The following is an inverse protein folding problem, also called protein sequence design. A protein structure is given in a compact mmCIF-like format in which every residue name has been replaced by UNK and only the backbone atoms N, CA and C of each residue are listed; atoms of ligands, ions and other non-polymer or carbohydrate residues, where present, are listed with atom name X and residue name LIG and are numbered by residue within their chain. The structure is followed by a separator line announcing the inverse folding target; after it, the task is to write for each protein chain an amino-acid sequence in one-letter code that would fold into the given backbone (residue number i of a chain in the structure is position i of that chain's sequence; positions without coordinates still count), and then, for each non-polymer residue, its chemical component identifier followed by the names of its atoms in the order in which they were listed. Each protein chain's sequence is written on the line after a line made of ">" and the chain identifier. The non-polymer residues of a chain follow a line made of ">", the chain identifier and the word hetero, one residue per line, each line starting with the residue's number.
data_IF_832229389359
#
_entry.id   IF_832229389359
#
_cell.length_a   1.000
_cell.length_b   1.000
_cell.length_c   1.000
_cell.angle_alpha   90.00
_cell.angle_beta   90.00
_cell.angle_gamma   90.00
#
_symmetry.space_group_name_H-M   'P 1'
#
loop_
_entity.id
_entity.type
_entity.pdbx_description
1 polymer ?
#
# COMPACT_ATOMS: atom_id res chain seq x y z
N UNK A 1 -11.65 0.79 27.11
CA UNK A 1 -11.21 -0.23 25.90
C UNK A 1 -12.37 0.18 25.07
N UNK A 2 -13.29 0.74 24.45
CA UNK A 2 -14.10 1.00 23.70
C UNK A 2 -13.45 2.17 22.72
N UNK A 3 -12.59 2.98 23.45
CA UNK A 3 -11.52 4.03 22.95
C UNK A 3 -10.83 3.91 22.13
N UNK A 4 -10.18 2.59 22.40
CA UNK A 4 -8.91 1.96 21.82
C UNK A 4 -9.11 1.64 20.84
N UNK A 5 -9.64 0.61 20.25
CA UNK A 5 -10.52 0.08 19.06
C UNK A 5 -10.62 1.29 18.04
N UNK A 6 -11.24 2.29 18.29
CA UNK A 6 -11.66 3.45 16.98
C UNK A 6 -10.08 3.98 17.55
N UNK A 7 -9.14 4.46 18.18
CA UNK A 7 -8.54 5.00 17.37
C UNK A 7 -7.21 4.17 17.05
N UNK A 8 -7.09 3.27 17.07
CA UNK A 8 -6.26 1.73 15.97
C UNK A 8 -6.71 1.54 14.58
N UNK A 9 -8.46 2.05 14.99
CA UNK A 9 -8.65 1.87 13.81
C UNK A 9 -8.55 3.34 12.66
N UNK A 10 -8.41 4.28 13.29
CA UNK A 10 -8.63 5.54 12.74
C UNK A 10 -7.65 5.91 12.16
N UNK A 11 -5.71 5.03 12.86
CA UNK A 11 -5.04 5.03 12.75
C UNK A 11 -4.36 4.52 11.26
N UNK A 12 -4.66 2.91 11.26
CA UNK A 12 -5.00 2.17 10.26
C UNK A 12 -5.55 2.79 9.33
N UNK A 13 -6.46 3.44 9.18
CA UNK A 13 -7.29 4.26 7.91
C UNK A 13 -6.17 5.08 7.60
N UNK A 14 -5.53 6.32 8.27
CA UNK A 14 -4.74 7.27 8.01
C UNK A 14 -3.72 6.61 6.95
N UNK A 15 -2.91 5.72 8.13
CA UNK A 15 -1.84 5.10 7.36
C UNK A 15 -2.03 4.47 5.99
N UNK A 16 -3.49 3.92 5.56
CA UNK A 16 -3.77 2.80 4.37
C UNK A 16 -4.09 4.12 3.32
N UNK A 17 -4.20 5.41 3.64
CA UNK A 17 -4.50 6.64 2.94
C UNK A 17 -3.28 6.93 2.23
N UNK A 18 -2.08 6.91 3.61
CA UNK A 18 -0.82 7.30 2.86
C UNK A 18 -0.42 6.83 2.28
N UNK A 19 -0.60 5.12 2.72
CA UNK A 19 0.07 4.26 1.86
C UNK A 19 -0.32 4.11 0.00
N UNK A 20 -1.47 4.53 0.20
CA UNK A 20 -2.38 4.28 -1.33
C UNK A 20 -1.50 5.99 -2.01
N UNK A 21 -1.79 6.90 -1.36
CA UNK A 21 -1.15 8.07 -2.22
C UNK A 21 -0.01 7.52 -2.45
N UNK A 22 1.07 7.32 -1.62
CA UNK A 22 2.43 6.93 -1.91
C UNK A 22 2.97 5.74 -2.79
N UNK A 23 2.14 4.89 -2.95
CA UNK A 23 1.89 3.83 -4.14
C UNK A 23 1.59 4.30 -5.36
N UNK A 24 0.59 4.77 -5.35
CA UNK A 24 -0.57 5.62 -6.27
C UNK A 24 0.46 6.22 -7.19
N UNK A 25 1.05 7.78 -6.74
CA UNK A 25 1.98 8.46 -7.60
C UNK A 25 3.07 7.68 -8.03
N UNK A 26 3.48 6.37 -7.82
CA UNK A 26 4.61 5.67 -7.97
C UNK A 26 4.27 4.86 -9.55
N UNK A 27 2.81 4.90 -9.03
CA UNK A 27 2.10 3.97 -10.72
C UNK A 27 2.07 5.15 -11.47
N UNK A 28 1.62 6.08 -11.23
CA UNK A 28 1.07 7.22 -12.36
C UNK A 28 2.72 7.77 -12.51
N UNK A 29 3.61 7.84 -12.07
CA UNK A 29 5.18 8.29 -12.56
C UNK A 29 5.32 6.97 -13.84
N UNK A 30 5.37 5.74 -13.15
CA UNK A 30 5.68 4.47 -14.05
C UNK A 30 4.69 4.62 -15.21
N UNK A 31 3.63 4.81 -15.20
CA UNK A 31 2.72 4.86 -16.55
C UNK A 31 2.80 6.16 -17.24
N UNK A 32 3.57 7.23 -16.43
CA UNK A 32 3.77 8.39 -17.44
C UNK A 32 5.01 8.89 -17.85
N UNK A 33 5.92 7.88 -17.26
CA UNK A 33 7.19 7.24 -18.21
C UNK A 33 6.84 6.53 -19.23
N UNK A 34 6.19 5.46 -18.92
CA UNK A 34 6.32 4.28 -19.95
C UNK A 34 5.26 5.21 -21.18
N UNK A 35 3.92 6.35 -21.03
CA UNK A 35 3.79 6.97 -22.27
C UNK A 35 4.47 7.86 -22.70
N UNK A 36 5.20 8.70 -22.00
CA UNK A 36 6.19 9.74 -22.62
C UNK A 36 7.69 8.92 -23.26
N UNK A 37 8.15 8.05 -23.20
CA UNK A 37 8.96 7.00 -23.70
C UNK A 37 8.50 6.02 -24.66
N UNK A 38 7.58 6.10 -24.63
CA UNK A 38 6.62 4.80 -25.57
C UNK A 38 7.25 5.01 -27.21
N UNK A 39 7.99 4.47 -27.67
CA UNK A 39 8.99 4.16 -28.85
C UNK A 39 10.34 4.30 -28.74
N UNK A 40 10.87 5.29 -27.59
CA UNK A 40 12.42 5.22 -27.59
C UNK A 40 12.87 4.54 -26.61
N UNK A 41 13.54 3.72 -27.37
CA UNK A 41 14.34 2.26 -26.80
C UNK A 41 14.77 2.46 -25.29
N UNK A 42 14.77 1.65 -24.09
CA UNK A 42 15.04 1.68 -22.83
C UNK A 42 15.11 2.61 -21.64
N UNK A 43 14.21 3.44 -22.12
CA UNK A 43 14.52 4.46 -21.40
C UNK A 43 13.17 4.91 -20.62
N UNK A 44 11.71 3.92 -20.79
CA UNK A 44 10.49 4.16 -19.96
C UNK A 44 10.22 3.56 -18.55
N UNK A 45 10.94 3.38 -18.01
CA UNK A 45 11.23 3.00 -16.42
C UNK A 45 11.00 3.63 -15.24
N UNK A 46 10.61 3.74 -14.25
CA UNK A 46 10.97 4.10 -13.21
C UNK A 46 11.72 3.33 -12.00
N UNK A 47 12.54 3.74 -11.18
CA UNK A 47 13.69 3.24 -10.20
C UNK A 47 12.65 3.27 -8.66
N UNK A 48 12.60 2.31 -8.45
CA UNK A 48 12.29 1.87 -7.13
C UNK A 48 13.20 1.36 -6.52
N UNK A 49 13.79 1.94 -5.34
CA UNK A 49 14.44 2.14 -4.07
C UNK A 49 13.82 0.37 -3.11
N UNK A 50 14.93 -0.66 -3.37
CA UNK A 50 14.84 -2.03 -2.64
C UNK A 50 14.42 -1.38 -1.06
N UNK A 51 15.07 -0.36 -0.75
CA UNK A 51 15.32 -0.90 0.99
C UNK A 51 13.34 -0.10 1.20
N UNK A 52 12.50 0.44 0.21
CA UNK A 52 11.32 0.91 0.33
C UNK A 52 9.97 0.18 -0.11
N UNK A 53 10.58 -0.27 -0.91
CA UNK A 53 9.70 -1.89 -0.94
C UNK A 53 9.89 -2.78 -0.01
N UNK A 54 10.70 -3.36 0.31
CA UNK A 54 10.75 -4.00 1.24
C UNK A 54 10.24 -3.46 2.68
N UNK A 55 10.26 -2.50 2.96
CA UNK A 55 9.45 -2.04 4.20
C UNK A 55 8.42 -1.63 3.78
N UNK A 56 7.17 -0.95 2.56
CA UNK A 56 6.61 -1.21 2.50
C UNK A 56 5.91 -2.32 2.34
N UNK A 57 6.12 -3.74 1.95
CA UNK A 57 5.41 -4.86 2.37
C UNK A 57 5.45 -5.35 3.68
N UNK A 58 6.60 -4.97 4.37
CA UNK A 58 6.78 -5.62 5.58
C UNK A 58 5.33 -5.00 6.30
N UNK A 59 5.75 -3.27 6.63
CA UNK A 59 4.69 -2.08 6.97
C UNK A 59 3.17 -2.71 6.09
N UNK A 60 3.00 -2.77 5.75
CA UNK A 60 1.37 -3.57 5.15
C UNK A 60 1.12 -4.68 5.57
N UNK A 61 2.03 -5.80 5.69
CA UNK A 61 1.87 -6.57 6.24
C UNK A 61 1.33 -6.80 7.79
N UNK A 62 2.55 -6.05 8.62
CA UNK A 62 2.18 -5.89 9.99
C UNK A 62 0.80 -5.18 9.88
N UNK A 63 0.29 -3.82 9.35
CA UNK A 63 -1.14 -3.35 9.62
C UNK A 63 -2.34 -4.35 8.99
N UNK A 64 -1.72 -5.13 7.98
CA UNK A 64 -3.10 -5.77 7.24
C UNK A 64 -3.58 -6.80 8.91
N UNK A 65 -2.15 -7.78 9.67
CA UNK A 65 -2.14 -8.65 10.93
C UNK A 65 -3.08 -7.58 12.12
N UNK A 66 -2.69 -6.27 12.34
CA UNK A 66 -3.36 -5.57 13.27
C UNK A 66 -4.74 -4.99 12.93
N UNK A 67 -5.08 -4.95 11.47
CA UNK A 67 -6.59 -4.91 11.52
C UNK A 67 -7.12 -5.96 11.61
N UNK A 68 -6.91 -7.41 10.94
CA UNK A 68 -7.54 -8.77 11.32
C UNK A 68 -7.70 -8.52 12.90
N UNK A 69 -6.71 -8.72 13.97
CA UNK A 69 -7.23 -9.11 15.30
C UNK A 69 -7.88 -7.66 15.99
N UNK A 70 -8.10 -6.49 15.59
CA UNK A 70 -8.49 -5.66 15.71
C UNK A 70 -10.61 -6.18 14.95
N UNK A 71 -10.88 -6.56 13.75
CA UNK A 71 -11.58 -6.88 13.32
C UNK A 71 -12.26 -8.34 13.98
N UNK A 72 -11.10 -9.17 14.38
CA UNK A 72 -11.53 -10.49 15.36
C UNK A 72 -12.23 -10.15 16.45
N UNK A 73 -11.49 -8.90 17.34
CA UNK A 73 -11.32 -8.57 18.72
C UNK A 73 -12.55 -7.62 18.83
N UNK A 74 -12.83 -6.76 17.92
CA UNK A 74 -14.26 -5.82 17.94
C UNK A 74 -15.53 -6.37 18.18
N UNK A 75 -15.53 -6.94 18.78
CA UNK A 75 -17.37 -7.93 18.66
C UNK A 75 -18.24 -6.77 18.92
N UNK A 76 -17.90 -5.47 20.03
CA UNK A 76 -19.09 -4.91 20.70
C UNK A 76 -19.32 -3.33 19.57
N UNK A 77 -18.01 -2.99 18.60
CA UNK A 77 -17.83 -2.01 17.97
C UNK A 77 -18.39 -2.44 16.87
N UNK A 78 -19.28 -2.58 15.49
CA UNK A 78 -19.39 -2.44 14.38
C UNK A 78 -18.66 -1.74 13.33
N UNK A 79 -18.92 0.05 13.83
CA UNK A 79 -17.99 0.73 13.20
C UNK A 79 -16.50 0.24 13.52
N UNK A 80 -15.44 0.40 13.92
CA UNK A 80 -14.53 -0.07 14.11
C UNK A 80 -14.32 -1.19 13.39
N UNK A 81 -14.49 -2.01 13.62
CA UNK A 81 -14.12 -3.35 13.06
C UNK A 81 -14.77 -3.31 11.01
N UNK A 82 -15.25 -2.79 10.95
CA UNK A 82 -15.93 -2.22 9.65
C UNK A 82 -14.38 -1.41 8.69
N UNK A 83 -14.19 -0.32 9.41
CA UNK A 83 -13.36 0.54 9.35
C UNK A 83 -11.92 -0.30 8.88
N UNK A 84 -11.43 -1.25 10.02
CA UNK A 84 -10.26 -2.12 10.21
C UNK A 84 -10.25 -3.07 8.75
N UNK A 85 -11.81 -3.44 8.27
CA UNK A 85 -11.86 -4.71 7.33
C UNK A 85 -11.35 -3.07 6.04
N UNK A 86 -12.30 -2.47 5.64
CA UNK A 86 -11.70 -1.48 4.95
C UNK A 86 -9.79 -0.98 4.67
N UNK A 87 -9.36 -0.57 6.06
CA UNK A 87 -8.13 -0.26 5.71
C UNK A 87 -7.78 -1.82 5.40
N UNK A 88 -7.60 -2.54 5.74
CA UNK A 88 -6.88 -4.39 5.37
C UNK A 88 -7.41 -4.77 4.05
N UNK A 89 -8.36 -4.18 3.44
CA UNK A 89 -8.60 -4.30 1.83
C UNK A 89 -7.29 -3.54 1.00
N UNK A 90 -7.74 -2.25 1.55
CA UNK A 90 -6.55 -1.14 0.73
C UNK A 90 -5.45 -1.40 1.14
N UNK A 91 -4.81 -1.87 1.76
CA UNK A 91 -3.73 -2.32 1.98
C UNK A 91 -3.05 -3.61 0.91
N UNK A 92 -3.97 -4.49 0.92
CA UNK A 92 -3.73 -5.33 0.09
C UNK A 92 -3.80 -4.76 -1.14
N UNK A 93 -4.88 -4.15 -1.88
CA UNK A 93 -4.95 -3.58 -2.97
C UNK A 93 -3.54 -2.65 -2.94
N UNK A 94 -2.66 -2.09 -2.61
CA UNK A 94 -1.59 -1.19 -2.40
C UNK A 94 -0.62 -2.59 -2.58
N UNK A 95 -0.50 -3.46 -1.95
CA UNK A 95 0.50 -4.34 -2.43
C UNK A 95 0.21 -5.01 -3.35
N UNK A 96 -0.90 -5.53 -4.09
CA UNK A 96 -1.24 -6.02 -5.39
C UNK A 96 -0.58 -4.74 -6.85
N UNK A 97 -0.81 -3.68 -6.32
CA UNK A 97 -0.47 -2.77 -7.14
C UNK A 97 1.17 -2.58 -7.58
N UNK A 98 1.86 -2.62 -6.28
CA UNK A 98 3.60 -2.47 -6.13
C UNK A 98 3.35 -3.57 -6.22
N UNK A 99 3.01 -4.89 -6.47
CA UNK A 99 3.77 -6.65 -6.90
C UNK A 99 3.51 -5.96 -8.41
N UNK A 100 2.55 -5.91 -8.88
CA UNK A 100 1.89 -5.31 -10.53
C UNK A 100 2.83 -4.34 -10.98
N UNK A 101 4.14 -3.82 -10.09
CA UNK A 101 4.82 -2.44 -10.74
C UNK A 101 5.79 -3.23 -10.85
N UNK A 102 6.09 -3.94 -9.75
CA UNK A 102 7.67 -4.92 -9.66
C UNK A 102 8.01 -6.01 -10.70
N UNK A 103 6.62 -6.49 -11.18
CA UNK A 103 6.62 -7.31 -12.24
C UNK A 103 6.77 -7.25 -13.48
N UNK A 104 6.13 -5.89 -13.25
CA UNK A 104 5.75 -5.40 -14.72
C UNK A 104 7.53 -5.00 -15.50
N UNK A 105 7.59 -4.40 -16.54
CA UNK A 105 9.05 -4.41 -17.33
C UNK A 105 8.86 -2.58 -16.96
N UNK A 106 8.09 -1.61 -16.35
CA UNK A 106 8.02 -0.78 -15.90
C UNK A 106 8.49 0.03 -14.84
N UNK A 107 9.18 -0.73 -14.04
CA UNK A 107 9.87 -0.48 -12.85
C UNK A 107 11.13 -1.23 -12.74
N UNK A 108 12.52 -0.47 -12.39
CA UNK A 108 13.77 -0.84 -12.28
C UNK A 108 13.87 -0.73 -10.58
N UNK A 109 14.20 -2.31 -9.92
CA UNK A 109 14.38 -2.46 -8.28
C UNK A 109 16.11 -2.03 -8.23
N UNK A 110 16.43 -0.74 -8.05
CA UNK A 110 17.73 -0.34 -7.62
C UNK A 110 17.92 -0.67 -6.33
N UNK A 111 19.50 -0.81 -5.65
CA UNK A 111 19.50 -0.58 -4.54
C UNK A 111 21.20 -0.05 -4.63
N UNK A 112 19.95 1.59 -3.87
CA UNK A 112 21.27 2.38 -3.23
C UNK A 112 21.65 2.80 -1.66
#
# INVERSE_FOLDING_TARGET
>A
MNNVYRLISVFLAVTAMVQLFGIGERVHHALWQWYKFAGYGNDGHTTLDATMVVATFALSFCAIFVAWLVYKFSVKQLWAAKVAMYSGFSFCLGLALLSALLISPLAQVVQR
#
